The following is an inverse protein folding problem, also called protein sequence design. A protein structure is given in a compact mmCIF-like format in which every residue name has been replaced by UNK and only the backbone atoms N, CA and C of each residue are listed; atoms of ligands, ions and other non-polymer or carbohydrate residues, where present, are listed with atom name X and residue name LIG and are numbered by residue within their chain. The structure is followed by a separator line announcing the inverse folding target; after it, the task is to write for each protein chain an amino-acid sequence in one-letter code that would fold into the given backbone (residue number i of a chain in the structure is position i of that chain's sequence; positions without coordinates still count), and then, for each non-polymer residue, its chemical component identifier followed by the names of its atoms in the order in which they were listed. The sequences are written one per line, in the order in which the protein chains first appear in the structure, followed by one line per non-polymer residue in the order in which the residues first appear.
data_IF_880971410570
#
_entry.id   IF_880971410570
#
_cell.length_a   1.000
_cell.length_b   1.000
_cell.length_c   1.000
_cell.angle_alpha   90.00
_cell.angle_beta   90.00
_cell.angle_gamma   90.00
#
_symmetry.space_group_name_H-M   'P 1'
#
loop_
_entity.id
_entity.type
_entity.pdbx_description
1 polymer ?
#
# COMPACT_ATOMS: atom_id res chain seq x y z
N UNK A 1 3.97 -3.39 -12.61
CA UNK A 1 3.78 -4.84 -12.93
C UNK A 1 4.53 -5.74 -11.96
N UNK A 2 3.66 -6.98 -11.85
CA UNK A 2 3.90 -7.88 -10.61
C UNK A 2 4.01 -9.38 -11.51
N UNK A 3 5.05 -10.25 -11.75
CA UNK A 3 5.24 -11.58 -12.78
C UNK A 3 5.04 -11.35 -13.67
N UNK A 4 6.25 -10.41 -14.14
CA UNK A 4 5.85 -9.83 -15.91
C UNK A 4 4.41 -9.96 -16.33
N UNK A 5 3.24 -9.49 -15.44
CA UNK A 5 2.07 -9.47 -15.92
C UNK A 5 2.63 -7.48 -16.55
N UNK A 6 1.80 -7.19 -17.84
CA UNK A 6 1.87 -5.63 -18.28
C UNK A 6 0.63 -5.63 -19.34
N UNK A 7 0.24 -5.17 -19.42
CA UNK A 7 -0.90 -4.22 -19.69
C UNK A 7 -0.63 -3.32 -20.91
N UNK A 8 -1.39 -2.73 -22.42
CA UNK A 8 -1.10 -2.00 -22.94
C UNK A 8 -1.82 -0.69 -22.82
N UNK A 9 -2.57 -0.88 -22.03
CA UNK A 9 -3.43 0.10 -21.43
C UNK A 9 -3.98 0.65 -20.23
N UNK A 10 -2.88 0.38 -19.24
CA UNK A 10 -3.13 0.34 -17.69
C UNK A 10 -4.27 1.48 -16.95
N UNK A 11 -4.10 2.42 -17.96
CA UNK A 11 -4.91 3.54 -17.26
C UNK A 11 -6.12 3.03 -17.17
N UNK A 12 -6.80 2.64 -18.95
CA UNK A 12 -8.06 2.52 -19.36
C UNK A 12 -8.67 1.48 -18.82
N UNK A 13 -7.58 0.16 -18.62
CA UNK A 13 -8.31 -0.63 -17.54
C UNK A 13 -8.93 -0.36 -16.42
N UNK A 14 -7.85 0.50 -15.34
CA UNK A 14 -8.44 0.65 -14.63
C UNK A 14 -9.64 1.63 -13.75
N UNK A 15 -9.58 2.70 -14.74
CA UNK A 15 -10.63 3.36 -15.01
C UNK A 15 -12.17 2.67 -15.48
N UNK A 16 -11.85 1.76 -16.48
CA UNK A 16 -13.14 0.61 -17.19
C UNK A 16 -13.39 -0.18 -15.96
N UNK A 17 -12.55 -0.49 -14.67
CA UNK A 17 -12.56 -1.91 -13.41
C UNK A 17 -13.03 -0.47 -12.58
N UNK A 18 -12.56 0.61 -12.09
CA UNK A 18 -13.32 1.24 -11.01
C UNK A 18 -14.84 1.25 -11.41
N UNK A 19 -14.81 2.06 -12.37
CA UNK A 19 -16.33 2.08 -12.76
C UNK A 19 -17.46 0.98 -12.69
N UNK A 20 -16.96 -0.35 -13.32
CA UNK A 20 -17.82 -1.41 -12.95
C UNK A 20 -17.65 -2.20 -11.49
N UNK A 21 -16.91 -1.62 -10.36
CA UNK A 21 -16.56 -2.05 -9.56
C UNK A 21 -17.28 -1.34 -8.58
N UNK A 22 -17.79 0.36 -8.75
CA UNK A 22 -17.94 0.93 -7.99
C UNK A 22 -20.08 0.51 -8.08
N UNK A 23 -20.16 -0.14 -9.05
CA UNK A 23 -21.77 -0.28 -9.00
C UNK A 23 -21.93 -1.68 -7.99
N UNK A 24 -21.03 -2.18 -7.31
CA UNK A 24 -21.12 -3.64 -6.91
C UNK A 24 -21.45 -3.71 -5.42
N UNK A 25 -21.17 -2.27 -4.75
CA UNK A 25 -20.99 -1.75 -3.05
C UNK A 25 -19.93 -2.58 -2.49
N UNK A 26 -18.46 -3.12 -2.87
CA UNK A 26 -17.64 -3.41 -2.09
C UNK A 26 -16.93 -2.41 -0.76
N UNK A 27 -16.88 -3.68 -0.25
CA UNK A 27 -16.24 -2.93 1.17
C UNK A 27 -15.31 -1.74 0.92
N UNK A 28 -14.38 -2.53 0.40
CA UNK A 28 -13.32 -1.55 0.08
C UNK A 28 -12.65 -2.03 -1.47
N UNK A 29 -11.83 -0.88 -2.20
CA UNK A 29 -10.93 -1.43 -3.37
C UNK A 29 -9.56 -1.31 -2.52
N UNK A 30 -8.76 -2.68 -2.79
CA UNK A 30 -7.40 -2.18 -2.79
C UNK A 30 -6.45 -1.87 -3.97
N UNK A 31 -5.39 -0.69 -4.00
CA UNK A 31 -4.80 -1.29 -5.36
C UNK A 31 -3.23 -0.79 -5.25
N UNK A 32 -2.54 -1.88 -5.79
CA UNK A 32 -1.30 -1.26 -5.68
C UNK A 32 -0.94 -0.67 -6.41
N UNK A 33 -0.43 0.43 -6.60
CA UNK A 33 0.07 2.12 -7.35
C UNK A 33 1.59 2.09 -7.98
N UNK A 34 1.83 0.61 -7.61
CA UNK A 34 3.48 0.64 -8.26
C UNK A 34 4.03 -0.34 -9.20
N UNK A 35 5.03 0.18 -10.23
CA UNK A 35 5.08 -0.80 -11.13
C UNK A 35 6.64 -1.32 -10.52
N UNK A 36 6.92 -2.26 -9.75
CA UNK A 36 7.93 -3.37 -9.16
C UNK A 36 9.05 -3.16 -10.26
N UNK A 37 8.81 -3.41 -11.62
CA UNK A 37 9.75 -3.94 -12.60
C UNK A 37 9.82 -2.45 -13.58
N UNK A 38 9.48 -1.34 -13.16
CA UNK A 38 9.81 -0.45 -13.82
C UNK A 38 8.98 -0.39 -15.93
N UNK A 39 7.95 -1.21 -15.74
CA UNK A 39 7.39 -2.07 -17.10
C UNK A 39 6.19 -0.82 -17.62
N UNK A 40 5.59 -0.13 -16.52
CA UNK A 40 4.45 0.47 -17.01
C UNK A 40 4.65 1.74 -15.74
N UNK A 41 4.32 3.16 -16.84
CA UNK A 41 4.57 4.35 -16.50
C UNK A 41 2.60 4.97 -16.27
N UNK A 42 2.57 5.63 -15.47
CA UNK A 42 1.49 6.28 -14.98
C UNK A 42 0.86 6.13 -13.79
N UNK A 43 0.28 6.91 -13.07
CA UNK A 43 -0.74 7.33 -12.16
C UNK A 43 -2.10 6.53 -12.34
N UNK A 44 -2.38 5.49 -11.86
CA UNK A 44 -3.46 4.81 -11.78
C UNK A 44 -4.52 4.90 -10.52
N UNK A 45 -4.15 5.84 -9.27
CA UNK A 45 -4.67 6.37 -8.33
C UNK A 45 -5.87 7.02 -8.51
N UNK A 46 -4.84 8.42 -9.16
CA UNK A 46 -5.81 9.39 -9.58
C UNK A 46 -7.18 9.11 -10.86
N UNK A 47 -7.17 8.30 -11.44
CA UNK A 47 -8.29 7.90 -12.26
C UNK A 47 -9.23 7.01 -11.63
N UNK A 48 -8.35 6.07 -10.77
CA UNK A 48 -9.84 4.84 -10.05
C UNK A 48 -10.19 5.88 -8.91
N UNK A 49 -9.57 7.29 -8.48
CA UNK A 49 -10.76 7.96 -7.43
C UNK A 49 -11.62 8.43 -7.70
N UNK A 50 -11.53 8.82 -9.27
CA UNK A 50 -12.48 9.84 -10.16
C UNK A 50 -14.16 8.72 -10.10
N UNK A 51 -13.45 7.52 -10.72
CA UNK A 51 -14.76 6.34 -11.29
C UNK A 51 -15.01 5.61 -10.25
N UNK A 52 -14.28 5.59 -9.01
CA UNK A 52 -14.74 4.61 -7.71
C UNK A 52 -15.12 5.32 -6.20
N UNK A 53 -16.07 5.37 -5.87
CA UNK A 53 -17.05 6.33 -4.64
C UNK A 53 -16.59 5.77 -3.56
N UNK A 54 -16.27 4.78 -3.43
CA UNK A 54 -16.09 3.74 -2.08
C UNK A 54 -14.64 4.16 -1.51
N UNK A 55 -15.04 3.10 -0.24
CA UNK A 55 -13.22 2.83 0.36
C UNK A 55 -11.94 2.64 -0.73
N UNK A 56 -10.99 3.40 -0.58
CA UNK A 56 -10.39 3.18 -1.83
C UNK A 56 -8.98 2.64 -0.26
N UNK A 57 -8.32 1.98 -0.65
CA UNK A 57 -6.66 1.39 0.01
C UNK A 57 -5.52 1.54 -0.83
N UNK A 58 -4.66 2.62 -0.84
CA UNK A 58 -3.21 2.63 -1.66
C UNK A 58 -2.77 1.68 -0.88
N UNK A 59 -1.71 0.81 -2.01
CA UNK A 59 -0.08 0.34 -1.39
C UNK A 59 0.60 0.39 -2.19
N UNK A 60 1.60 0.14 -1.09
CA UNK A 60 3.20 0.21 -2.62
C UNK A 60 3.77 1.18 -1.97
N UNK A 61 4.90 1.26 -1.57
CA UNK A 61 5.89 2.83 -0.99
C UNK A 61 5.66 3.81 -0.51
N UNK A 62 4.21 3.83 0.32
CA UNK A 62 3.94 4.99 1.06
C UNK A 62 5.28 5.23 1.86
N UNK A 63 5.79 6.76 2.23
CA UNK A 63 6.05 7.05 3.78
C UNK A 63 4.67 7.62 4.73
N UNK A 64 4.90 7.22 5.72
CA UNK A 64 3.77 7.82 6.63
C UNK A 64 3.58 9.49 6.07
N UNK A 65 4.83 10.15 5.53
CA UNK A 65 3.73 11.90 5.29
C UNK A 65 3.40 11.56 3.68
N UNK A 66 3.69 11.04 3.11
CA UNK A 66 2.74 10.75 1.99
C UNK A 66 1.60 10.21 2.05
N UNK A 67 1.86 8.89 3.06
CA UNK A 67 0.22 8.09 3.34
C UNK A 67 -0.39 9.61 4.12
N UNK A 68 0.18 10.14 4.87
CA UNK A 68 -1.21 11.29 5.60
C UNK A 68 -1.53 12.51 4.44
N UNK A 69 -0.42 12.40 3.44
CA UNK A 69 -0.95 13.97 2.64
C UNK A 69 -1.82 13.32 1.50
N UNK A 70 -1.50 12.05 1.16
CA UNK A 70 -2.97 11.59 0.00
C UNK A 70 -4.38 11.14 0.85
N UNK A 71 -4.67 11.19 1.96
CA UNK A 71 -6.04 10.75 3.02
C UNK A 71 -6.31 12.29 2.89
N UNK A 72 -5.39 13.34 3.38
CA UNK A 72 -5.68 14.29 3.87
C UNK A 72 -6.48 14.95 2.19
N UNK A 73 -6.12 14.86 1.19
CA UNK A 73 -6.13 15.20 0.10
C UNK A 73 -7.46 14.34 -0.94
N UNK A 74 -8.06 13.33 0.08
CA UNK A 74 -8.91 12.83 -0.44
C UNK A 74 -8.64 11.61 -1.76
N UNK A 75 -7.27 11.52 -2.03
CA UNK A 75 -6.86 10.49 -2.71
C UNK A 75 -7.08 8.89 -2.98
N UNK A 76 -7.11 8.64 -1.36
CA UNK A 76 -7.56 7.25 -0.96
C UNK A 76 -7.65 7.82 0.61
N UNK A 77 -8.24 6.73 1.08
CA UNK A 77 -9.20 6.50 2.03
C UNK A 77 -8.19 5.73 3.45
N UNK A 78 -7.15 5.20 3.08
CA UNK A 78 -6.36 4.37 3.75
C UNK A 78 -5.26 3.81 3.36
N UNK A 79 -4.36 3.61 3.81
CA UNK A 79 -2.52 3.13 3.10
C UNK A 79 -2.62 1.79 3.79
N UNK A 80 -2.43 0.68 3.19
CA UNK A 80 -1.95 -0.65 3.39
C UNK A 80 -0.26 -0.19 3.62
N UNK A 81 0.67 -1.17 4.60
CA UNK A 81 1.96 -1.05 4.89
C UNK A 81 2.42 -2.45 4.76
N UNK A 82 3.00 -3.05 4.08
CA UNK A 82 3.62 -4.63 3.83
C UNK A 82 4.70 -4.78 5.09
N UNK A 83 5.99 -4.17 3.97
CA UNK A 83 7.07 -4.66 4.71
C UNK A 83 7.41 -3.57 5.72
N UNK A 84 6.91 -2.41 6.13
CA UNK A 84 7.39 -1.85 6.89
C UNK A 84 6.48 -2.18 8.38
N UNK A 85 5.53 -2.92 8.05
CA UNK A 85 4.05 -3.39 9.33
C UNK A 85 5.17 -4.21 9.76
N UNK A 86 5.40 -5.47 8.61
CA UNK A 86 5.51 -6.83 8.84
C UNK A 86 7.48 -6.57 9.98
N UNK A 87 8.11 -5.54 9.78
CA UNK A 87 9.21 -5.06 10.51
C UNK A 87 8.85 -4.25 12.07
N UNK A 88 7.62 -4.01 12.00
CA UNK A 88 7.61 -3.12 13.55
C UNK A 88 5.91 -3.43 13.28
N UNK A 89 5.80 -4.47 14.90
CA UNK A 89 4.45 -5.19 14.98
C UNK A 89 3.75 -3.58 15.75
N UNK A 90 4.68 -2.51 15.79
CA UNK A 90 3.82 -1.47 16.64
C UNK A 90 4.29 -0.07 15.52
N UNK A 91 4.00 -0.49 14.28
CA UNK A 91 3.99 0.63 12.99
C UNK A 91 3.27 1.97 13.66
N UNK A 92 1.66 2.07 13.63
CA UNK A 92 1.50 3.28 14.32
C UNK A 92 1.67 3.77 15.15
N UNK A 93 1.88 3.42 15.94
CA UNK A 93 2.23 4.12 17.06
C UNK A 93 4.01 4.67 16.77
N UNK A 94 4.83 4.11 16.33
CA UNK A 94 6.18 4.43 16.15
C UNK A 94 5.90 5.47 14.80
N UNK A 95 5.18 5.70 13.86
CA UNK A 95 4.46 6.85 13.19
C UNK A 95 4.39 8.01 13.74
N UNK A 96 3.21 7.59 14.51
CA UNK A 96 2.90 8.47 15.52
C UNK A 96 3.56 9.64 16.25
N UNK A 97 4.50 8.55 16.90
CA UNK A 97 5.57 9.72 17.81
C UNK A 97 6.75 9.81 16.90
N UNK A 98 6.75 9.79 15.97
CA UNK A 98 8.04 9.52 14.83
C UNK A 98 9.01 9.21 15.37
N UNK A 99 8.59 7.65 15.94
CA UNK A 99 10.20 6.88 16.52
C UNK A 99 10.77 6.31 15.21
N UNK A 100 12.22 5.53 15.71
CA UNK A 100 12.90 4.80 14.81
C UNK A 100 12.19 3.74 14.11
N UNK A 101 12.20 3.74 12.77
CA UNK A 101 11.21 2.01 12.56
C UNK A 101 12.89 0.91 12.76
N UNK A 102 12.17 -0.36 13.13
CA UNK A 102 13.03 -1.64 12.73
C UNK A 102 13.42 -1.74 11.13
N UNK A 103 14.84 -1.85 11.02
CA UNK A 103 14.86 -2.73 9.27
C UNK A 103 14.39 -3.46 9.19
N UNK A 104 13.57 -4.02 8.02
CA UNK A 104 13.21 -5.19 7.70
C UNK A 104 14.52 -6.06 7.41
N UNK A 105 14.10 -7.37 7.48
CA UNK A 105 15.45 -8.59 6.79
C UNK A 105 14.83 -8.93 5.65
N UNK A 106 15.30 -9.13 4.20
CA UNK A 106 14.22 -9.72 3.33
C UNK A 106 14.66 -10.80 3.15
N UNK A 107 16.14 -11.28 3.04
CA UNK A 107 15.74 -12.99 3.66
C UNK A 107 15.32 -13.62 4.44
N UNK A 108 14.31 -13.57 5.11
CA UNK A 108 13.57 -13.65 6.34
C UNK A 108 11.65 -13.71 5.50
N UNK A 109 11.60 -12.76 4.88
CA UNK A 109 9.99 -12.77 4.02
C UNK A 109 9.16 -13.75 4.14
N UNK A 110 9.82 -14.77 4.24
CA UNK A 110 9.03 -16.28 3.32
C UNK A 110 9.73 -17.29 3.79
N UNK A 111 10.05 -17.30 4.99
CA UNK A 111 11.21 -18.67 5.87
C UNK A 111 9.70 -19.32 6.83
N UNK A 112 10.11 -19.98 6.98
CA UNK A 112 8.68 -20.48 8.18
C UNK A 112 9.59 -20.26 9.37
N UNK A 113 8.73 -20.35 10.09
CA UNK A 113 8.76 -20.22 11.51
C UNK A 113 8.65 -18.34 11.89
N UNK A 114 9.18 -18.34 12.92
CA UNK A 114 9.11 -16.38 13.63
C UNK A 114 9.91 -15.59 13.84
N UNK A 115 11.37 -16.18 13.23
CA UNK A 115 12.22 -15.30 12.58
C UNK A 115 12.08 -14.49 11.68
N UNK A 116 11.73 -13.48 12.11
CA UNK A 116 12.06 -12.49 10.54
C UNK A 116 10.41 -12.11 10.66
N UNK A 117 9.55 -12.36 11.25
CA UNK A 117 7.79 -12.54 11.30
C UNK A 117 7.32 -11.86 12.42
N UNK A 118 7.50 -12.84 13.49
CA UNK A 118 6.88 -12.71 14.62
C UNK A 118 8.06 -12.16 15.94
N UNK A 119 9.13 -12.16 15.52
CA UNK A 119 10.14 -11.77 16.72
C UNK A 119 10.83 -10.37 16.21
N UNK A 120 10.10 -9.21 15.40
CA UNK A 120 10.29 -7.89 15.69
C UNK A 120 10.39 -7.02 17.09
N UNK A 121 11.06 -6.56 17.53
CA UNK A 121 10.94 -5.96 19.00
C UNK A 121 9.86 -4.29 18.53
N UNK A 122 9.36 -4.19 19.63
CA UNK A 122 8.17 -3.22 19.51
C UNK A 122 9.42 -2.21 20.07
N UNK A 123 8.82 -0.90 20.06
CA UNK A 123 9.25 0.46 20.22
C UNK A 123 9.02 0.59 22.32
N UNK A 124 10.13 1.09 22.68
CA UNK A 124 9.60 1.14 23.83
C UNK A 124 10.53 2.68 24.24
N UNK A 125 9.60 3.64 24.19
CA UNK A 125 9.83 5.26 24.54
C UNK A 125 10.79 5.46 25.84
N UNK A 126 12.18 5.58 25.95
CA UNK A 126 13.25 6.09 27.37
C UNK A 126 12.43 6.99 27.97
#
# INVERSE_FOLDING_TARGET
SYNSMTDSDPIGLSIWLASRLNELNLAYLHVVRGDLLQQQNGDILTPIRQHYQGILIGNMRYTPDEANQAIAENKIDAVAFGVSFLANPDLPARIQANAPLNLPKPATFYTQGSKGYTDYPKWNPS
#
